data_IF_952713944535
#
_entry.id   IF_952713944535
#
_cell.length_a   1.000
_cell.length_b   1.000
_cell.length_c   1.000
_cell.angle_alpha   90.00
_cell.angle_beta   90.00
_cell.angle_gamma   90.00
#
_symmetry.space_group_name_H-M   'P 1'
#
loop_
_entity.id
_entity.type
_entity.pdbx_description
1 polymer ?
#
# COMPACT_ATOMS: atom_id res chain seq x y z
N UNK A 1 8.29 9.95 2.71
CA UNK A 1 6.66 9.34 1.80
C UNK A 1 7.16 8.84 0.62
N UNK A 2 6.72 7.51 0.27
CA UNK A 2 6.58 6.79 -1.15
C UNK A 2 5.09 7.46 -1.88
N UNK A 3 5.31 7.72 -2.86
CA UNK A 3 4.09 8.16 -4.08
C UNK A 3 4.73 7.35 -5.27
N UNK A 4 3.76 6.46 -6.27
CA UNK A 4 4.04 6.21 -7.65
C UNK A 4 4.12 7.56 -8.36
N UNK A 5 4.94 7.59 -9.39
CA UNK A 5 4.95 9.10 -10.21
C UNK A 5 4.23 8.98 -11.35
N UNK A 6 2.69 8.14 -11.46
CA UNK A 6 2.16 8.11 -12.19
C UNK A 6 0.89 9.08 -12.16
N UNK A 7 0.52 10.20 -11.38
CA UNK A 7 -0.08 11.43 -11.55
C UNK A 7 -1.82 10.59 -11.43
N UNK A 8 -1.98 9.49 -10.26
CA UNK A 8 -2.97 8.92 -9.81
C UNK A 8 -3.33 9.30 -8.30
N UNK A 9 -2.24 10.27 -8.03
CA UNK A 9 -2.13 10.54 -6.59
C UNK A 9 -2.33 11.95 -6.14
N UNK A 10 -2.53 12.41 -5.44
CA UNK A 10 -2.59 14.05 -5.20
C UNK A 10 -1.44 14.85 -4.33
N UNK A 11 -0.52 15.57 -4.19
CA UNK A 11 0.53 15.27 -3.48
C UNK A 11 0.15 16.82 -2.28
N UNK A 12 -1.04 17.33 -2.66
CA UNK A 12 -1.56 18.00 -1.73
C UNK A 12 -2.08 17.36 -0.10
N UNK A 13 -2.25 16.35 -0.72
CA UNK A 13 -3.05 14.82 0.53
C UNK A 13 -1.45 14.53 1.53
N UNK A 14 0.03 15.20 1.42
CA UNK A 14 0.75 14.77 2.00
C UNK A 14 0.74 14.80 3.52
N UNK A 15 0.46 16.14 3.92
CA UNK A 15 -0.32 16.33 5.23
C UNK A 15 -1.19 15.67 5.58
N UNK A 16 -1.89 14.81 5.13
CA UNK A 16 -3.05 13.53 5.19
C UNK A 16 -2.69 12.70 5.98
N UNK A 17 -1.03 12.45 5.97
CA UNK A 17 -0.49 10.94 5.50
C UNK A 17 0.81 11.67 6.86
N UNK A 18 1.08 12.60 7.11
CA UNK A 18 2.07 13.23 7.93
C UNK A 18 1.61 13.39 9.42
N UNK A 19 -0.05 13.63 9.09
CA UNK A 19 -0.92 13.93 10.55
C UNK A 19 -0.38 13.06 11.57
N UNK A 20 -1.16 11.80 11.02
CA UNK A 20 -0.70 10.68 12.16
C UNK A 20 0.54 10.09 13.09
N UNK A 21 1.74 10.73 12.07
CA UNK A 21 3.16 10.07 12.34
C UNK A 21 3.48 11.94 13.41
N UNK A 22 2.73 13.00 13.20
CA UNK A 22 2.87 14.14 13.95
C UNK A 22 2.10 14.22 15.14
N UNK A 23 1.18 13.47 15.25
CA UNK A 23 -0.02 13.72 16.49
C UNK A 23 -0.20 12.69 17.24
N UNK A 24 0.15 11.50 16.81
CA UNK A 24 -0.75 9.82 16.89
C UNK A 24 0.42 9.36 17.34
N UNK A 25 1.64 9.53 16.94
CA UNK A 25 3.40 8.86 17.46
C UNK A 25 3.06 7.75 16.56
N UNK A 26 2.23 7.86 15.12
CA UNK A 26 2.72 6.18 13.93
C UNK A 26 3.70 6.41 13.76
N UNK A 27 4.23 5.24 13.15
CA UNK A 27 6.05 5.37 12.82
C UNK A 27 5.71 4.42 11.23
N UNK A 28 4.22 4.43 10.59
CA UNK A 28 3.87 4.07 9.02
C UNK A 28 2.51 4.29 8.70
N UNK A 29 2.49 5.27 7.90
CA UNK A 29 0.88 5.47 7.33
C UNK A 29 0.59 4.96 5.99
N UNK A 30 -0.53 4.42 5.70
CA UNK A 30 -1.24 4.15 4.59
C UNK A 30 -2.28 5.17 4.63
N UNK A 31 -2.27 5.36 3.21
CA UNK A 31 -3.11 6.05 2.17
C UNK A 31 -3.97 5.16 1.47
N UNK A 32 -5.04 4.78 2.08
CA UNK A 32 -5.91 3.78 1.54
C UNK A 32 -7.33 4.40 0.52
N UNK A 33 -6.99 3.84 -0.68
CA UNK A 33 -8.22 4.05 -1.65
C UNK A 33 -9.57 4.09 -1.29
N UNK A 34 -9.60 3.25 -0.52
CA UNK A 34 -11.10 2.27 -0.18
C UNK A 34 -11.82 2.71 1.36
N UNK A 35 -11.05 4.01 2.51
CA UNK A 35 -11.03 4.10 3.27
C UNK A 35 -11.46 5.38 3.31
N UNK A 36 -12.76 6.25 4.22
CA UNK A 36 -12.77 7.89 3.72
C UNK A 36 -13.72 8.37 3.07
N UNK A 37 -14.30 9.32 3.01
CA UNK A 37 -15.23 10.25 2.28
C UNK A 37 -14.70 11.24 1.50
N UNK A 38 -13.43 11.33 0.89
CA UNK A 38 -13.14 12.16 -0.18
C UNK A 38 -13.44 11.46 -1.23
N UNK A 39 -13.46 11.94 -2.31
CA UNK A 39 -14.01 11.72 -3.69
C UNK A 39 -12.81 10.95 -4.60
N UNK A 40 -13.10 10.01 -4.97
CA UNK A 40 -12.25 8.78 -5.56
C UNK A 40 -12.97 8.34 -6.97
N UNK A 41 -12.52 8.10 -8.12
CA UNK A 41 -12.79 8.10 -9.30
C UNK A 41 -13.55 6.51 -8.91
N UNK A 42 -14.48 6.00 -9.39
CA UNK A 42 -14.62 4.33 -9.14
C UNK A 42 -13.94 3.43 -10.40
N UNK A 43 -12.99 2.20 -9.45
CA UNK A 43 -12.44 1.24 -9.82
C UNK A 43 -13.13 0.72 -10.73
N UNK A 44 -12.44 -0.42 -11.62
CA UNK A 44 -13.08 -1.37 -12.27
C UNK A 44 -13.22 -2.74 -11.05
N UNK A 45 -14.48 -3.21 -11.45
CA UNK A 45 -14.95 -4.10 -10.32
C UNK A 45 -13.81 -5.23 -10.19
N UNK A 46 -12.98 -5.89 -11.20
CA UNK A 46 -12.73 -7.05 -11.00
C UNK A 46 -10.90 -6.67 -10.73
N UNK A 47 -10.34 -5.11 -10.58
CA UNK A 47 -9.72 -4.52 -9.73
C UNK A 47 -9.39 -4.11 -8.78
N UNK A 48 -10.85 -4.09 -8.21
CA UNK A 48 -11.64 -3.81 -6.60
C UNK A 48 -11.43 -5.45 -5.99
N UNK A 49 -11.57 -6.23 -7.00
CA UNK A 49 -11.71 -7.28 -6.19
C UNK A 49 -10.61 -8.12 -5.73
N UNK A 50 -9.56 -8.39 -6.89
CA UNK A 50 -8.22 -8.32 -6.81
C UNK A 50 -7.32 -7.73 -5.78
N UNK A 51 -7.36 -6.49 -5.82
CA UNK A 51 -6.83 -5.72 -4.60
C UNK A 51 -7.37 -6.16 -3.25
N UNK A 52 -8.51 -6.37 -3.16
CA UNK A 52 -9.11 -6.93 -1.83
C UNK A 52 -8.52 -7.88 -1.43
N UNK A 53 -8.62 -9.20 -2.74
CA UNK A 53 -8.24 -10.57 -2.47
C UNK A 53 -6.58 -10.68 -2.05
N UNK A 54 -6.00 -9.05 -2.63
CA UNK A 54 -4.12 -8.98 -2.11
C UNK A 54 -4.31 -8.78 -0.79
N UNK A 55 -5.26 -7.83 -0.59
CA UNK A 55 -5.11 -6.93 1.10
C UNK A 55 -5.59 -8.19 2.28
N UNK A 56 -6.48 -8.52 1.38
CA UNK A 56 -6.83 -10.07 2.60
C UNK A 56 -6.38 -10.82 3.05
N UNK A 57 -5.12 -11.30 1.70
CA UNK A 57 -4.18 -12.60 1.94
C UNK A 57 -3.09 -11.84 2.59
N UNK A 58 -2.85 -10.54 2.74
CA UNK A 58 -1.61 -9.92 3.22
C UNK A 58 -2.18 -9.88 5.00
N UNK A 59 -3.14 -9.27 4.91
CA UNK A 59 -3.87 -9.52 6.29
C UNK A 59 -3.46 -10.74 7.27
N UNK A 60 -3.86 -11.40 6.63
CA UNK A 60 -3.67 -12.97 7.62
C UNK A 60 -2.52 -13.12 7.78
N UNK A 61 -1.29 -12.75 7.04
CA UNK A 61 0.01 -13.26 7.32
C UNK A 61 0.68 -12.04 7.90
N UNK A 62 0.25 -10.95 8.06
CA UNK A 62 0.86 -9.91 8.77
C UNK A 62 0.06 -9.82 9.81
N UNK A 63 -1.08 -10.39 9.98
CA UNK A 63 -1.77 -9.79 11.37
C UNK A 63 -2.16 -8.22 11.52
N UNK A 64 -2.57 -7.93 9.98
CA UNK A 64 -2.91 -6.49 10.37
C UNK A 64 -4.16 -6.26 9.37
N UNK A 65 -5.08 -5.41 9.82
CA UNK A 65 -6.52 -5.15 9.74
C UNK A 65 -6.24 -3.61 8.42
N UNK A 66 -5.31 -4.12 7.44
CA UNK A 66 -5.36 -2.68 6.17
C UNK A 66 -6.58 -2.96 5.05
N UNK A 67 -7.17 -1.85 4.95
CA UNK A 67 -8.02 -1.85 3.51
C UNK A 67 -7.36 -1.97 2.63
N UNK A 68 -5.99 -1.32 2.10
CA UNK A 68 -5.14 -1.30 0.93
C UNK A 68 -4.05 -1.44 0.82
N UNK A 69 -3.50 -2.41 1.04
CA UNK A 69 -2.34 -2.63 1.06
C UNK A 69 -1.21 -2.80 0.01
N UNK A 70 -2.02 -2.20 -1.23
CA UNK A 70 -1.17 -2.38 -2.88
C UNK A 70 -1.49 -0.51 -2.74
N UNK A 71 -1.75 0.34 -2.16
CA UNK A 71 -1.33 1.71 -2.46
C UNK A 71 -0.17 2.04 -2.44
N UNK A 72 0.29 2.37 -3.61
CA UNK A 72 1.29 3.45 -3.47
C UNK A 72 1.81 4.39 -2.55
N UNK A 73 0.81 5.02 -2.12
CA UNK A 73 0.81 6.30 -1.39
C UNK A 73 1.02 5.61 0.52
N UNK A 74 2.45 5.97 0.90
CA UNK A 74 2.62 5.16 2.43
C UNK A 74 3.62 6.72 2.97
N UNK A 75 3.35 7.07 3.87
CA UNK A 75 4.54 7.60 5.10
C UNK A 75 5.19 6.88 5.94
N UNK A 76 6.48 7.12 6.59
CA UNK A 76 6.88 6.51 7.15
C UNK A 76 7.81 7.84 8.03
N UNK A 77 8.26 7.14 9.29
CA UNK A 77 9.15 7.67 10.02
C UNK A 77 10.50 7.35 9.60
N UNK A 78 11.25 8.26 9.23
CA UNK A 78 12.56 7.96 8.73
C UNK A 78 13.50 6.63 8.97
N UNK A 79 13.92 6.46 10.61
CA UNK A 79 14.58 5.44 11.22
C UNK A 79 13.95 4.10 10.95
N UNK A 80 12.28 4.14 10.74
CA UNK A 80 11.47 2.91 10.20
C UNK A 80 12.15 2.71 8.55
N UNK A 81 12.00 3.64 7.68
CA UNK A 81 12.41 3.23 6.93
C UNK A 81 13.51 2.74 6.34
N UNK A 82 14.53 3.46 6.56
CA UNK A 82 16.15 3.33 6.78
C UNK A 82 16.03 2.17 7.25
N UNK A 83 15.60 1.19 7.80
CA UNK A 83 15.87 0.08 8.58
C UNK A 83 15.33 -1.51 7.59
N UNK A 84 14.96 -0.75 6.66
CA UNK A 84 13.91 -1.62 5.39
C UNK A 84 14.71 -1.64 4.16
N UNK A 85 15.40 -2.91 3.81
CA UNK A 85 15.84 -3.27 2.57
C UNK A 85 15.20 -3.64 1.77
N UNK A 86 14.77 -3.15 0.83
CA UNK A 86 13.88 -3.15 -0.49
C UNK A 86 14.72 -4.18 -1.42
N UNK A 87 14.17 -5.81 -1.72
CA UNK A 87 14.49 -6.39 -2.90
C UNK A 87 13.71 -6.67 -4.20
N UNK A 88 12.99 -6.39 -4.01
CA UNK A 88 11.58 -6.36 -4.98
C UNK A 88 11.00 -5.00 -5.71
N UNK A 89 11.12 -5.15 -7.02
CA UNK A 89 10.39 -4.22 -8.09
C UNK A 89 8.99 -4.26 -8.06
N UNK A 90 8.44 -3.50 -8.69
CA UNK A 90 7.08 -3.34 -9.34
C UNK A 90 6.27 -3.65 -8.43
N UNK A 91 5.35 -4.60 -8.71
CA UNK A 91 4.33 -4.98 -7.98
C UNK A 91 4.41 -5.88 -7.25
N UNK A 92 5.88 -6.17 -6.55
CA UNK A 92 6.25 -6.79 -5.90
C UNK A 92 6.69 -5.97 -4.43
N UNK A 93 6.29 -5.11 -4.37
CA UNK A 93 7.11 -4.02 -3.63
C UNK A 93 6.28 -3.78 -2.31
N UNK A 94 4.80 -3.60 -2.65
CA UNK A 94 4.02 -3.54 -1.45
C UNK A 94 4.02 -4.58 -0.73
N UNK A 95 3.79 -6.13 -1.16
CA UNK A 95 3.78 -7.09 -0.41
C UNK A 95 5.03 -7.08 0.19
N UNK A 96 6.24 -6.55 -0.26
CA UNK A 96 7.49 -7.24 0.82
C UNK A 96 7.77 -5.99 1.70
N UNK A 97 7.14 -4.62 1.67
CA UNK A 97 7.89 -3.65 2.67
C UNK A 97 6.10 -3.77 3.28
N UNK A 98 5.06 -4.28 3.32
CA UNK A 98 4.11 -4.54 4.26
C UNK A 98 4.39 -5.65 5.41
N UNK A 99 5.00 -6.87 4.65
CA UNK A 99 5.23 -8.03 5.25
C UNK A 99 6.75 -7.77 6.15
N UNK A 100 7.48 -7.01 5.84
CA UNK A 100 8.79 -6.33 6.46
C UNK A 100 8.48 -4.99 7.54
N UNK A 101 7.33 -4.28 7.32
CA UNK A 101 7.14 -3.48 8.07
C UNK A 101 6.33 -4.13 9.53
N UNK A 102 5.35 -5.35 9.21
CA UNK A 102 4.50 -6.22 10.13
C UNK A 102 5.28 -6.74 11.13
N UNK A 103 6.28 -7.17 10.59
CA UNK A 103 7.33 -7.72 11.76
C UNK A 103 8.48 -7.19 12.82
N UNK A 104 8.31 -5.84 12.12
CA UNK A 104 8.90 -4.69 13.37
C UNK A 104 8.14 -4.22 14.33
N UNK A 105 6.43 -4.47 14.13
CA UNK A 105 5.36 -4.29 15.26
C UNK A 105 5.68 -2.70 15.32
N UNK A 106 5.71 -2.25 14.25
CA UNK A 106 5.65 -0.47 14.73
C UNK A 106 3.83 -0.08 15.17
N UNK A 107 3.51 0.93 15.51
CA UNK A 107 2.55 1.71 15.35
C UNK A 107 1.97 2.27 13.69
N UNK A 108 1.27 1.54 13.21
CA UNK A 108 0.32 1.83 11.93
C UNK A 108 -0.94 2.62 11.79
N UNK A 109 -0.71 3.45 10.94
CA UNK A 109 -2.35 4.17 10.81
C UNK A 109 -2.79 3.98 9.42
N UNK A 110 -3.97 3.84 9.19
CA UNK A 110 -4.50 4.45 7.75
C UNK A 110 -5.06 5.41 7.78
N UNK A 111 -5.18 6.12 6.60
CA UNK A 111 -5.68 7.44 6.33
C UNK A 111 -6.53 7.41 4.91
N UNK A 112 -7.98 8.02 4.56
CA UNK A 112 -8.45 7.81 3.05
C UNK A 112 -7.80 8.88 2.85
N UNK A 113 -7.35 8.60 1.40
CA UNK A 113 -7.30 9.59 0.16
C UNK A 113 -7.62 9.80 -1.14
N UNK A 114 -7.93 10.86 -1.24
CA UNK A 114 -8.66 10.99 -3.30
C UNK A 114 -7.49 9.91 -4.60
N UNK A 115 -8.21 9.70 -5.23
CA UNK A 115 -7.92 8.45 -6.29
C UNK A 115 -8.04 8.64 -7.30
N UNK A 116 -6.99 9.57 -8.05
CA UNK A 116 -7.91 9.77 -10.04
C UNK A 116 -7.32 8.59 -10.52
N UNK A 117 -7.83 7.39 -10.58
CA UNK A 117 -7.11 5.84 -11.31
C UNK A 117 -7.04 6.17 -13.05
N UNK A 118 -6.19 6.03 -13.41
CA UNK A 118 -6.16 5.97 -14.84
C UNK A 118 -6.82 4.79 -15.50
N UNK A 119 -7.65 5.07 -17.17
CA UNK A 119 -8.14 4.08 -17.96
C UNK A 119 -7.28 3.08 -18.70
N UNK A 120 -7.75 2.32 -19.48
CA UNK A 120 -6.91 1.72 -19.76
C UNK A 120 -6.41 2.07 -20.88
N UNK A 121 -7.08 3.19 -21.28
CA UNK A 121 -6.95 3.91 -22.89
C UNK A 121 -5.56 5.01 -22.31
N UNK A 122 -5.58 5.60 -21.27
CA UNK A 122 -4.56 6.14 -21.06
C UNK A 122 -3.24 5.44 -20.34
N UNK A 123 -3.12 4.04 -20.59
CA UNK A 123 -2.19 3.08 -20.34
C UNK A 123 -1.71 2.62 -19.06
N UNK A 124 -3.37 2.01 -18.26
CA UNK A 124 -3.26 1.37 -17.44
C UNK A 124 -2.28 0.25 -17.80
N UNK A 125 -1.13 -0.12 -17.19
CA UNK A 125 -0.97 -1.75 -17.43
C UNK A 125 -0.60 -2.83 -16.41
N UNK A 126 -1.17 -2.87 -15.33
CA UNK A 126 -1.62 -4.02 -14.02
C UNK A 126 -2.48 -5.27 -15.20
N UNK A 127 -1.62 -6.33 -14.90
CA UNK A 127 -2.19 -7.35 -15.71
C UNK A 127 -2.22 -8.64 -14.42
N UNK A 128 -2.66 -9.93 -14.96
CA UNK A 128 -2.58 -10.84 -13.63
C UNK A 128 -1.54 -11.46 -13.53
N UNK A 129 -0.59 -11.14 -14.42
CA UNK A 129 0.88 -11.45 -13.69
C UNK A 129 1.77 -10.88 -12.88
N UNK A 130 0.95 -9.85 -12.92
CA UNK A 130 1.36 -8.80 -11.49
C UNK A 130 0.91 -9.17 -10.02
N UNK A 131 -0.75 -9.63 -10.07
CA UNK A 131 -1.25 -10.58 -9.27
C UNK A 131 -0.45 -11.35 -8.65
N UNK A 132 -0.49 -12.21 -9.31
CA UNK A 132 0.75 -14.01 -9.26
C UNK A 132 1.50 -13.20 -8.56
N UNK A 133 2.45 -12.59 -9.09
CA UNK A 133 3.70 -12.02 -8.25
C UNK A 133 3.60 -11.60 -7.40
N UNK A 134 2.34 -10.53 -6.78
CA UNK A 134 2.16 -10.41 -5.61
C UNK A 134 1.95 -11.16 -4.76
N UNK A 135 1.15 -12.38 -4.87
CA UNK A 135 0.98 -13.71 -4.29
C UNK A 135 1.80 -14.14 -3.79
N UNK A 136 2.91 -14.43 -4.49
CA UNK A 136 4.43 -14.87 -4.75
C UNK A 136 4.96 -14.45 -3.49
N UNK A 137 5.09 -12.92 -3.61
CA UNK A 137 5.93 -11.78 -2.37
C UNK A 137 4.67 -12.31 -1.31
N UNK A 138 3.50 -12.25 -1.07
CA UNK A 138 3.24 -12.44 0.24
C UNK A 138 4.02 -13.70 0.74
N UNK A 139 3.56 -14.80 0.20
CA UNK A 139 4.22 -16.05 0.59
C UNK A 139 5.70 -16.12 1.19
N UNK A 140 6.52 -15.41 -0.17
CA UNK A 140 7.59 -15.29 0.56
C UNK A 140 8.04 -14.50 1.65
N UNK A 141 7.80 -13.52 1.77
CA UNK A 141 8.00 -12.13 2.76
C UNK A 141 7.07 -12.49 4.34
N UNK A 142 6.56 -13.48 3.97
CA UNK A 142 5.87 -14.06 5.39
C UNK A 142 5.97 -15.04 6.09
N UNK A 143 6.35 -16.20 5.08
CA UNK A 143 6.84 -17.24 5.69
C UNK A 143 8.37 -18.14 5.79
N UNK A 144 8.96 -17.14 4.29
CA UNK A 144 10.53 -17.81 4.07
C UNK A 144 11.59 -16.89 4.41
N UNK A 145 11.25 -15.47 4.81
CA UNK A 145 12.10 -14.36 5.04
C UNK A 145 11.94 -14.04 6.39
N UNK A 146 13.00 -14.25 7.08
CA UNK A 146 12.80 -13.71 8.63
C UNK A 146 13.24 -11.82 8.79
#
# INVERSE_FOLDING_TARGET
IIQDADLEYNPKEYPILIKPILEHNADVVYGSRFQGGNPHRVVYFWHMIGNSFLTLLSNIFTDLNLTDMETGYKAFKTNVFKSIIIEENRFGFEPEITAKIAKMKPIIFEVGISYNGRLYSQGKKIGWKDGVRAIFCIFKYNLFRK
#
